data_IF_874152982362
#
_entry.id   IF_874152982362
#
_cell.length_a   1.000
_cell.length_b   1.000
_cell.length_c   1.000
_cell.angle_alpha   90.00
_cell.angle_beta   90.00
_cell.angle_gamma   90.00
#
_symmetry.space_group_name_H-M   'P 1'
#
loop_
_entity.id
_entity.type
_entity.pdbx_description
1 polymer ?
#
# COMPACT_ATOMS: atom_id res chain seq x y z
N UNK A 1 -5.21 28.36 4.81
CA UNK A 1 -4.82 27.72 5.72
C UNK A 1 -5.13 26.33 5.44
N UNK A 2 -4.88 24.92 5.89
CA UNK A 2 -5.30 23.69 5.93
C UNK A 2 -6.24 23.77 6.78
N UNK A 3 -7.61 23.88 6.55
CA UNK A 3 -8.88 23.46 7.93
C UNK A 3 -9.42 22.65 7.60
N UNK A 4 -9.07 21.60 8.92
CA UNK A 4 -10.07 20.43 9.56
C UNK A 4 -11.30 20.73 10.16
N UNK A 5 -12.27 19.62 9.53
CA UNK A 5 -13.60 19.88 10.41
C UNK A 5 -13.30 19.12 11.31
N UNK A 6 -12.47 18.27 11.78
CA UNK A 6 -12.39 17.40 12.69
C UNK A 6 -10.74 17.26 12.76
N UNK A 7 -10.22 18.27 13.51
CA UNK A 7 -8.78 17.79 13.93
C UNK A 7 -8.04 17.17 14.68
N UNK A 8 -8.69 16.42 15.54
CA UNK A 8 -8.58 15.37 16.50
C UNK A 8 -8.27 14.14 15.38
N UNK A 9 -9.53 13.96 14.57
CA UNK A 9 -9.39 12.45 13.69
C UNK A 9 -8.08 13.26 13.06
N UNK A 10 -8.17 14.09 11.78
CA UNK A 10 -6.68 14.86 11.23
C UNK A 10 -5.37 14.23 11.60
N UNK A 11 -5.38 14.56 12.70
CA UNK A 11 -3.81 14.25 13.80
C UNK A 11 -4.02 12.56 13.93
N UNK A 12 -4.73 11.96 14.41
CA UNK A 12 -5.07 10.50 14.28
C UNK A 12 -4.26 9.77 13.24
N UNK A 13 -4.96 10.31 12.20
CA UNK A 13 -4.58 9.63 10.89
C UNK A 13 -3.81 10.14 10.41
N UNK A 14 -2.95 11.18 10.58
CA UNK A 14 -1.84 11.71 10.40
C UNK A 14 -0.31 10.08 11.12
N UNK A 15 -0.80 10.37 12.48
CA UNK A 15 0.51 9.67 12.89
C UNK A 15 -0.38 8.19 12.99
N UNK A 16 -1.62 8.34 12.29
CA UNK A 16 -1.45 6.40 11.89
C UNK A 16 -0.70 6.15 10.69
N UNK A 17 -1.30 7.28 9.84
CA UNK A 17 -0.37 6.96 8.46
C UNK A 17 1.48 6.52 8.54
N UNK A 18 1.62 7.35 9.38
CA UNK A 18 3.22 7.70 9.69
C UNK A 18 3.58 6.39 9.66
N UNK A 19 3.01 5.94 10.68
CA UNK A 19 3.00 4.36 11.51
C UNK A 19 3.41 3.02 10.49
N UNK A 20 2.10 3.33 9.73
CA UNK A 20 1.62 2.60 8.60
C UNK A 20 2.90 2.83 7.55
N UNK A 21 3.00 3.75 7.15
CA UNK A 21 4.17 3.69 6.00
C UNK A 21 5.61 3.24 6.82
N UNK A 22 6.10 3.22 7.90
CA UNK A 22 7.03 2.90 7.87
C UNK A 22 7.16 1.11 7.89
N UNK A 23 5.96 0.27 8.64
CA UNK A 23 5.84 -0.67 8.50
C UNK A 23 5.57 -1.75 7.32
N UNK A 24 4.98 -0.53 6.43
CA UNK A 24 5.09 -1.49 5.00
C UNK A 24 6.41 -1.01 4.25
N UNK A 25 7.17 -0.09 4.24
CA UNK A 25 8.54 0.18 3.53
C UNK A 25 9.30 -0.79 4.64
N UNK A 26 9.55 -0.76 5.88
CA UNK A 26 10.45 -1.87 6.00
C UNK A 26 10.17 -3.63 6.18
N UNK A 27 8.69 -3.55 5.84
CA UNK A 27 8.72 -5.01 5.43
C UNK A 27 8.75 -5.36 3.93
N UNK A 28 8.64 -4.80 2.97
CA UNK A 28 8.96 -4.60 1.23
C UNK A 28 10.10 -4.59 1.45
N UNK A 29 11.47 -3.60 1.66
CA UNK A 29 12.49 -3.81 2.05
C UNK A 29 13.27 -5.12 2.33
N UNK A 30 12.61 -5.82 3.48
CA UNK A 30 12.97 -7.36 3.51
C UNK A 30 12.21 -8.15 2.87
N UNK A 31 11.24 -7.86 1.96
CA UNK A 31 10.62 -8.93 1.39
C UNK A 31 11.71 -9.27 -0.09
N UNK A 32 11.96 -10.63 -0.13
CA UNK A 32 12.56 -10.91 -1.16
C UNK A 32 11.68 -10.59 -3.11
N UNK A 33 11.94 -10.08 -3.93
CA UNK A 33 12.08 -9.77 -4.99
C UNK A 33 10.95 -11.23 -5.65
N UNK A 34 10.08 -10.80 -5.91
CA UNK A 34 9.00 -11.52 -7.09
C UNK A 34 9.89 -12.10 -8.15
N UNK A 35 9.30 -13.62 -8.73
CA UNK A 35 9.79 -14.03 -9.47
C UNK A 35 9.05 -14.88 -10.12
N UNK A 36 8.68 -14.31 -11.54
CA UNK A 36 8.41 -14.79 -12.56
C UNK A 36 7.00 -14.80 -12.70
N UNK A 37 6.14 -14.02 -12.21
CA UNK A 37 4.37 -13.05 -12.83
C UNK A 37 3.91 -13.10 -11.32
N UNK A 38 2.83 -13.11 -11.17
CA UNK A 38 1.36 -13.18 -9.95
C UNK A 38 1.92 -14.29 -9.15
N UNK A 39 2.12 -15.74 -9.46
CA UNK A 39 2.14 -16.66 -8.64
C UNK A 39 3.15 -17.00 -7.62
N UNK A 40 2.89 -16.89 -6.54
CA UNK A 40 3.56 -17.08 -5.54
C UNK A 40 4.68 -18.43 -5.61
N UNK A 41 5.84 -18.57 -6.06
CA UNK A 41 6.20 -19.80 -5.83
C UNK A 41 6.62 -20.65 -4.30
N UNK A 42 6.19 -21.84 -4.32
CA UNK A 42 6.12 -22.80 -2.73
C UNK A 42 7.71 -22.75 -2.55
N UNK A 43 8.33 -23.18 -3.63
CA UNK A 43 10.01 -23.34 -3.16
C UNK A 43 10.64 -21.78 -3.03
N UNK A 44 10.14 -21.31 -3.23
CA UNK A 44 10.75 -19.62 -2.53
C UNK A 44 10.43 -19.33 -1.22
N UNK A 45 9.07 -19.56 -1.27
CA UNK A 45 8.18 -19.58 -0.07
C UNK A 45 8.75 -20.37 0.92
N UNK A 46 8.98 -21.40 0.95
CA UNK A 46 9.79 -22.72 1.55
C UNK A 46 11.22 -22.34 2.48
N UNK A 47 12.33 -21.99 1.30
CA UNK A 47 13.38 -21.02 1.59
C UNK A 47 13.25 -19.95 2.34
N UNK A 48 12.41 -18.89 2.10
CA UNK A 48 12.59 -17.56 3.29
C UNK A 48 12.49 -17.52 4.00
N UNK A 49 13.47 -16.62 5.09
CA UNK A 49 13.61 -16.42 6.48
C UNK A 49 12.50 -15.48 7.02
N UNK A 50 11.47 -15.70 7.99
CA UNK A 50 10.83 -14.84 8.52
C UNK A 50 9.60 -14.28 7.62
N UNK A 51 9.36 -15.28 6.53
CA UNK A 51 8.36 -14.81 5.40
C UNK A 51 7.13 -14.38 6.47
N UNK A 52 6.75 -15.30 7.25
CA UNK A 52 5.77 -14.89 7.93
C UNK A 52 5.75 -13.85 8.56
N UNK A 53 6.41 -13.23 9.46
CA UNK A 53 6.52 -12.48 10.21
C UNK A 53 7.00 -10.64 9.17
N UNK A 54 7.41 -10.82 8.16
CA UNK A 54 7.24 -10.02 7.23
C UNK A 54 6.06 -9.46 6.79
N UNK A 55 4.99 -10.66 6.03
CA UNK A 55 4.01 -10.19 5.71
C UNK A 55 3.10 -9.48 6.98
N UNK A 56 3.14 -10.25 8.40
CA UNK A 56 2.41 -9.79 9.53
C UNK A 56 2.67 -8.10 9.50
N UNK A 57 4.19 -8.06 9.52
CA UNK A 57 4.16 -6.08 9.51
C UNK A 57 3.74 -5.57 8.57
N UNK A 58 4.07 -5.91 7.42
CA UNK A 58 3.11 -5.61 6.30
C UNK A 58 1.25 -5.39 5.94
N UNK A 59 0.76 -6.45 6.61
CA UNK A 59 -0.40 -6.41 7.16
C UNK A 59 -1.10 -5.52 7.91
N UNK A 60 -0.04 -5.63 9.18
CA UNK A 60 -0.58 -4.09 10.18
C UNK A 60 -0.19 -2.78 9.40
N UNK A 61 0.80 -2.73 8.62
CA UNK A 61 0.97 -1.59 8.21
C UNK A 61 -0.32 -0.94 6.98
N UNK A 62 -0.69 -2.21 6.43
CA UNK A 62 -2.01 -2.23 5.69
C UNK A 62 -3.61 -1.82 6.35
N UNK A 63 -3.42 -2.57 7.34
CA UNK A 63 -4.82 -2.26 8.42
C UNK A 63 -4.28 -0.88 8.80
N UNK A 64 -3.75 -0.29 9.50
CA UNK A 64 -3.05 1.29 9.42
C UNK A 64 -3.65 2.15 8.29
N UNK A 65 -3.43 1.90 7.08
CA UNK A 65 -3.47 2.69 6.17
C UNK A 65 -5.16 2.90 6.22
N UNK A 66 -5.77 1.88 6.25
CA UNK A 66 -6.78 1.43 6.55
C UNK A 66 -7.48 2.78 6.80
N UNK A 67 -7.50 2.40 8.67
CA UNK A 67 -7.84 3.46 9.45
C UNK A 67 -7.31 4.80 9.25
N UNK A 68 -6.18 5.06 8.84
CA UNK A 68 -5.68 6.42 8.71
C UNK A 68 -6.63 7.48 7.39
N UNK A 69 -6.69 6.08 6.13
CA UNK A 69 -7.50 7.08 5.08
C UNK A 69 -9.44 7.06 5.25
N UNK A 70 -9.74 6.42 6.42
CA UNK A 70 -11.38 6.34 7.40
C UNK A 70 -10.86 7.45 8.55
N UNK A 71 -10.04 7.90 9.07
CA UNK A 71 -9.89 9.10 9.63
C UNK A 71 -9.77 10.44 9.01
N UNK A 72 -8.92 10.23 7.63
CA UNK A 72 -8.88 11.41 6.73
C UNK A 72 -10.31 11.73 6.17
N UNK A 73 -11.25 11.03 6.12
CA UNK A 73 -12.57 11.35 5.55
C UNK A 73 -13.08 11.78 6.48
N UNK A 74 -12.87 11.43 7.83
CA UNK A 74 -13.75 11.88 9.00
C UNK A 74 -13.42 13.26 9.02
N UNK A 75 -12.34 13.31 9.48
CA UNK A 75 -11.49 14.94 8.90
C UNK A 75 -11.66 15.57 8.70
N UNK A 76 -12.59 15.39 7.10
CA UNK A 76 -13.19 16.48 6.87
C UNK A 76 -12.52 17.69 6.03
N UNK A 77 -13.34 18.90 5.65
CA UNK A 77 -12.48 19.55 5.60
C UNK A 77 -11.36 19.90 4.21
N UNK A 78 -10.32 20.49 3.99
CA UNK A 78 -9.47 20.42 3.33
C UNK A 78 -8.99 19.14 2.90
N UNK A 79 -8.89 18.26 3.58
CA UNK A 79 -8.63 16.65 3.17
C UNK A 79 -9.70 15.99 1.90
N UNK A 80 -10.90 16.60 2.20
CA UNK A 80 -11.90 16.03 1.38
C UNK A 80 -12.72 16.77 0.99
N UNK A 81 -12.53 18.19 0.73
CA UNK A 81 -13.21 19.75 -0.10
C UNK A 81 -13.30 19.11 -1.32
N UNK A 82 -12.14 18.59 -2.08
CA UNK A 82 -12.42 18.06 -3.63
C UNK A 82 -12.44 16.93 -3.74
N UNK A 83 -13.66 16.60 -4.50
CA UNK A 83 -14.05 15.01 -4.80
C UNK A 83 -12.68 14.12 -5.08
N UNK A 84 -11.85 14.17 -5.66
CA UNK A 84 -10.79 13.88 -6.45
C UNK A 84 -9.80 12.90 -4.67
N UNK A 85 -9.85 13.76 -3.87
CA UNK A 85 -8.81 13.76 -2.54
C UNK A 85 -10.21 13.04 -1.33
N UNK A 86 -11.10 12.85 -1.32
CA UNK A 86 -12.27 12.13 -0.89
C UNK A 86 -11.90 10.94 -1.74
N UNK A 87 -12.61 10.64 -3.10
CA UNK A 87 -11.70 9.36 -3.86
C UNK A 87 -10.49 8.89 -3.26
N UNK A 88 -9.97 9.43 -3.46
CA UNK A 88 -8.32 8.61 -3.15
C UNK A 88 -8.14 8.11 -1.32
N UNK A 89 -8.76 8.70 -0.98
CA UNK A 89 -8.87 8.25 0.98
C UNK A 89 -9.68 7.01 0.66
N UNK A 90 -10.75 7.09 0.44
CA UNK A 90 -11.62 5.99 0.28
C UNK A 90 -11.05 4.79 -0.69
N UNK A 91 -10.04 5.21 -1.90
CA UNK A 91 -9.88 4.06 -2.43
C UNK A 91 -8.29 3.99 -2.22
N UNK A 92 -7.27 4.07 -1.23
CA UNK A 92 -6.70 4.15 -0.06
C UNK A 92 -6.91 3.00 1.02
N UNK A 93 -8.56 3.35 1.27
CA UNK A 93 -9.00 2.17 2.56
C UNK A 93 -9.21 1.36 1.95
N UNK A 94 -10.44 1.36 0.78
CA UNK A 94 -10.38 -0.08 -0.21
C UNK A 94 -9.40 -1.22 -0.58
N UNK A 95 -8.58 -0.22 -1.33
CA UNK A 95 -7.41 -1.59 -1.46
C UNK A 95 -6.65 -1.69 -0.78
N UNK A 96 -6.65 -1.31 0.56
CA UNK A 96 -5.51 -1.52 1.75
C UNK A 96 -6.40 -2.77 2.62
N UNK A 97 -7.61 -2.93 2.04
CA UNK A 97 -8.65 -4.21 3.12
C UNK A 97 -7.91 -5.08 2.11
N UNK A 98 -8.31 -5.13 0.64
CA UNK A 98 -7.96 -6.35 0.08
C UNK A 98 -6.15 -6.74 0.12
N UNK A 99 -5.61 -5.88 0.02
CA UNK A 99 -4.10 -5.87 0.14
C UNK A 99 -3.36 -6.44 1.53
N UNK A 100 -4.55 -6.19 2.37
CA UNK A 100 -4.57 -7.12 4.07
C UNK A 100 -4.43 -8.49 3.84
N UNK A 101 -5.58 -8.78 2.74
CA UNK A 101 -5.84 -10.14 2.36
C UNK A 101 -4.60 -10.87 2.11
N UNK A 102 -4.39 -10.21 0.82
CA UNK A 102 -3.44 -10.61 0.18
C UNK A 102 -1.71 -10.71 1.46
N UNK A 103 -1.57 -10.19 1.98
CA UNK A 103 0.04 -10.26 3.10
C UNK A 103 -0.97 -11.49 4.00
N UNK A 104 -2.16 -11.28 4.49
CA UNK A 104 -2.63 -12.33 5.22
C UNK A 104 -2.63 -13.89 4.60
N UNK A 105 -3.36 -14.05 3.74
CA UNK A 105 -2.74 -15.31 2.97
C UNK A 105 -1.49 -15.96 2.40
N UNK A 106 -0.97 -15.19 1.98
CA UNK A 106 0.60 -14.92 2.11
C UNK A 106 1.76 -15.74 3.12
N UNK A 107 1.00 -14.95 4.17
CA UNK A 107 1.96 -14.79 5.56
C UNK A 107 1.39 -16.48 6.50
N UNK A 108 0.40 -16.30 5.90
CA UNK A 108 -0.10 -17.29 7.58
C UNK A 108 -0.77 -19.21 6.60
N UNK A 109 -1.39 -18.66 5.18
CA UNK A 109 -2.24 -19.61 4.82
C UNK A 109 -0.63 -20.22 3.54
N UNK A 110 -0.41 -19.52 2.71
CA UNK A 110 0.63 -19.86 1.74
C UNK A 110 2.13 -20.19 2.48
N UNK A 111 2.41 -19.75 2.90
CA UNK A 111 3.64 -20.40 3.94
C UNK A 111 4.11 -21.22 4.71
N UNK A 112 2.73 -21.79 5.26
CA UNK A 112 2.18 -23.25 5.87
C UNK A 112 2.55 -24.65 4.95
N UNK A 113 1.47 -23.74 3.79
CA UNK A 113 1.10 -25.12 2.55
C UNK A 113 2.56 -25.63 1.74
N UNK A 114 3.33 -24.42 1.70
CA UNK A 114 4.95 -24.83 0.82
C UNK A 114 5.57 -25.28 0.78
N UNK A 115 5.71 -26.00 2.37
CA UNK A 115 6.57 -27.48 2.54
C UNK A 115 5.83 -28.30 1.63
N UNK A 116 4.39 -28.56 1.92
CA UNK A 116 3.48 -29.16 0.89
C UNK A 116 4.11 -29.43 -0.32
N UNK A 117 3.27 -28.21 -0.95
CA UNK A 117 3.20 -27.81 -2.54
C UNK A 117 4.72 -27.90 -2.82
N UNK A 118 6.06 -28.09 -1.81
CA UNK A 118 7.02 -28.35 -2.93
C UNK A 118 7.81 -29.50 -3.23
N UNK A 119 6.95 -30.48 -2.34
CA UNK A 119 7.28 -31.92 -2.16
C UNK A 119 6.25 -32.48 -3.72
N UNK A 120 5.23 -31.67 -3.93
CA UNK A 120 4.16 -31.94 -5.30
C UNK A 120 2.40 -32.26 -4.80
N UNK A 121 2.44 -31.52 -4.00
CA UNK A 121 0.69 -31.61 -3.60
C UNK A 121 0.23 -30.17 -4.04
N UNK A 122 -0.27 -29.50 -4.55
CA UNK A 122 0.02 -28.45 -5.05
C UNK A 122 -1.80 -27.77 -5.19
N UNK A 123 -2.51 -28.74 -5.03
CA UNK A 123 -3.89 -28.47 -5.66
C UNK A 123 -4.21 -27.09 -4.69
N UNK A 124 -4.42 -27.26 -3.24
CA UNK A 124 -4.45 -26.14 -2.16
C UNK A 124 -4.14 -25.21 -2.36
N UNK A 125 -2.39 -25.20 -2.66
CA UNK A 125 -1.69 -24.49 -2.49
C UNK A 125 -1.78 -23.30 -4.22
N UNK A 126 -2.12 -23.59 -5.36
CA UNK A 126 -2.48 -23.37 -6.46
C UNK A 126 -3.96 -22.55 -6.26
N UNK A 127 -4.77 -23.09 -5.21
CA UNK A 127 -6.09 -22.86 -5.03
C UNK A 127 -6.32 -21.26 -4.18
N UNK A 128 -5.37 -20.81 -2.97
CA UNK A 128 -5.30 -19.88 -2.75
C UNK A 128 -4.12 -18.87 -3.54
N UNK A 129 -3.34 -19.37 -4.53
CA UNK A 129 -2.37 -18.58 -5.17
C UNK A 129 -3.46 -17.81 -6.22
N UNK A 130 -4.42 -18.09 -6.71
CA UNK A 130 -5.63 -17.76 -7.03
C UNK A 130 -6.42 -16.61 -6.76
N UNK A 131 -6.43 -16.82 -5.32
CA UNK A 131 -7.43 -16.26 -4.67
C UNK A 131 -6.37 -14.90 -4.29
N UNK A 132 -5.22 -14.87 -4.00
CA UNK A 132 -3.89 -14.13 -3.44
C UNK A 132 -4.13 -13.25 -5.15
N UNK A 133 -3.97 -13.78 -6.31
CA UNK A 133 -4.13 -12.48 -6.99
C UNK A 133 -5.39 -12.04 -7.71
N UNK A 134 -6.31 -12.84 -7.26
CA UNK A 134 -8.04 -11.87 -7.43
C UNK A 134 -7.70 -10.75 -6.33
N UNK A 135 -7.41 -10.33 -5.14
CA UNK A 135 -7.31 -10.04 -4.38
C UNK A 135 -6.12 -9.03 -4.39
N UNK A 136 -5.09 -9.10 -5.15
CA UNK A 136 -4.22 -8.10 -5.73
C UNK A 136 -4.75 -7.00 -6.47
N UNK A 137 -5.69 -7.81 -7.40
CA UNK A 137 -6.74 -6.87 -8.65
C UNK A 137 -7.58 -6.07 -8.22
N UNK A 138 -8.08 -6.27 -6.70
CA UNK A 138 -8.91 -5.78 -6.18
C UNK A 138 -7.64 -4.49 -5.30
N UNK A 139 -7.35 -4.74 -4.90
CA UNK A 139 -6.40 -3.91 -3.88
C UNK A 139 -5.35 -3.12 -4.34
N UNK A 140 -4.63 -3.72 -5.44
CA UNK A 140 -3.98 -2.28 -6.26
C UNK A 140 -4.19 -1.45 -7.26
N UNK A 141 -4.94 -1.50 -7.66
CA UNK A 141 -5.38 -0.39 -8.87
C UNK A 141 -6.25 0.36 -7.80
N UNK A 142 -7.04 -0.20 -6.94
CA UNK A 142 -7.18 1.49 -6.03
C UNK A 142 -6.61 1.82 -5.60
N UNK A 143 -5.75 1.09 -4.50
CA UNK A 143 -4.74 1.97 -3.61
C UNK A 143 -3.09 3.20 -4.90
N UNK A 144 -3.25 2.42 -5.72
CA UNK A 144 -2.24 3.04 -6.64
C UNK A 144 -3.49 4.58 -7.05
N UNK A 145 -4.69 3.94 -7.45
CA UNK A 145 -5.29 5.36 -8.02
C UNK A 145 -5.47 6.22 -6.68
N UNK A 146 -5.85 5.92 -5.82
CA UNK A 146 -6.13 7.00 -4.68
C UNK A 146 -4.44 8.14 -4.44
N UNK A 147 -3.34 6.81 -4.52
CA UNK A 147 -2.51 7.87 -3.81
C UNK A 147 -1.90 8.65 -5.45
N UNK A 148 -2.11 7.82 -6.25
CA UNK A 148 -1.74 9.24 -7.59
C UNK A 148 -2.41 10.41 -7.06
N UNK A 149 -4.00 9.68 -7.23
CA UNK A 149 -4.52 11.07 -7.20
C UNK A 149 -4.43 11.85 -5.51
N UNK A 150 -3.95 11.73 -4.49
CA UNK A 150 -3.42 12.42 -3.74
C UNK A 150 -2.01 13.05 -4.16
N UNK A 151 -1.50 12.68 -4.69
CA UNK A 151 0.19 13.14 -4.96
C UNK A 151 -0.32 14.44 -6.39
N UNK A 152 -1.23 13.99 -7.17
CA UNK A 152 -1.75 15.07 -8.21
C UNK A 152 -2.06 15.85 -7.48
N UNK A 153 -3.37 16.06 -6.87
CA UNK A 153 -3.55 17.08 -5.97
C UNK A 153 -2.47 17.78 -5.15
N UNK A 154 -1.40 17.24 -4.51
CA UNK A 154 -0.39 18.00 -4.06
C UNK A 154 0.16 19.01 -5.08
N UNK A 155 0.83 18.42 -6.08
CA UNK A 155 1.10 19.09 -7.31
C UNK A 155 0.33 20.13 -7.39
N UNK A 156 -1.15 19.75 -8.00
CA UNK A 156 -2.13 21.31 -8.97
C UNK A 156 -2.72 21.59 -7.54
N UNK A 157 -2.97 21.49 -6.13
CA UNK A 157 -3.45 22.78 -5.62
C UNK A 157 -2.86 22.58 -4.11
N UNK A 158 -1.64 21.75 -3.47
CA UNK A 158 -0.98 22.13 -2.86
C UNK A 158 -1.68 21.48 -1.60
N UNK A 159 -2.64 20.69 -1.59
CA UNK A 159 -3.47 20.48 -0.49
C UNK A 159 -2.96 20.67 1.01
N UNK A 160 -2.27 19.82 1.32
CA UNK A 160 -1.24 20.18 2.76
C UNK A 160 0.09 20.70 2.42
N UNK A 161 0.62 21.96 0.78
CA UNK A 161 1.52 22.69 1.55
C UNK A 161 2.56 21.95 1.04
N UNK A 162 2.39 20.82 1.17
CA UNK A 162 4.02 20.00 0.26
C UNK A 162 4.36 21.07 -0.57
N UNK A 163 6.42 20.68 -0.18
CA UNK A 163 7.26 21.26 -1.28
C UNK A 163 6.85 20.87 -2.35
N UNK A 164 7.25 21.32 -3.59
CA UNK A 164 6.84 21.38 -4.94
C UNK A 164 8.11 20.26 -5.01
N UNK A 165 8.79 19.91 -5.14
CA UNK A 165 9.95 18.73 -4.81
C UNK A 165 9.06 17.19 -4.12
N UNK A 166 8.72 17.69 -3.11
CA UNK A 166 8.11 16.42 -2.76
C UNK A 166 6.75 16.10 -2.93
N UNK A 167 6.00 17.23 -4.02
CA UNK A 167 4.94 16.66 -4.51
C UNK A 167 4.81 16.01 -5.60
N UNK A 168 6.02 16.17 -6.01
CA UNK A 168 6.19 15.70 -7.73
C UNK A 168 7.29 14.52 -7.58
N UNK A 169 7.78 14.21 -6.32
CA UNK A 169 8.59 13.29 -5.88
C UNK A 169 7.57 11.80 -5.38
N UNK A 170 6.35 12.11 -4.96
CA UNK A 170 5.27 11.59 -4.33
C UNK A 170 4.49 11.08 -6.03
N UNK A 171 4.22 12.04 -6.88
CA UNK A 171 3.76 11.46 -8.17
C UNK A 171 4.73 10.62 -9.01
N UNK A 172 5.67 11.06 -9.22
CA UNK A 172 6.52 9.96 -9.76
C UNK A 172 6.39 8.69 -9.04
N UNK A 173 6.83 8.25 -7.86
CA UNK A 173 7.07 7.07 -7.35
C UNK A 173 5.19 6.15 -7.36
N UNK A 174 4.71 7.14 -7.02
CA UNK A 174 3.01 6.52 -7.39
C UNK A 174 2.76 5.76 -8.84
N UNK A 175 3.20 6.66 -9.61
CA UNK A 175 3.32 6.27 -10.89
C UNK A 175 4.21 5.24 -11.56
N UNK A 176 5.36 5.56 -10.94
CA UNK A 176 6.49 4.06 -11.28
C UNK A 176 5.75 3.16 -10.57
N UNK A 177 5.12 3.01 -9.24
CA UNK A 177 4.51 1.48 -8.32
C UNK A 177 3.61 1.04 -9.20
N UNK A 178 2.56 1.66 -10.43
CA UNK A 178 1.63 0.83 -11.10
C UNK A 178 2.57 0.13 -12.58
N UNK A 179 3.62 0.57 -13.15
CA UNK A 179 4.80 -0.62 -13.64
C UNK A 179 4.81 -2.14 -12.78
N UNK A 180 5.31 -2.15 -11.79
CA UNK A 180 4.78 -3.61 -10.95
C UNK A 180 3.58 -3.86 -11.62
N UNK A 181 2.37 -3.24 -11.23
CA UNK A 181 1.23 -4.32 -11.83
C UNK A 181 0.36 -4.15 -13.19
N UNK A 182 1.06 -3.41 -13.93
CA UNK A 182 1.10 -3.45 -15.73
C UNK A 182 1.86 -4.17 -15.25
N UNK A 183 3.21 -4.88 -15.43
CA UNK A 183 3.91 -5.94 -15.93
C UNK A 183 3.52 -7.35 -15.46
N UNK A 184 2.84 -7.49 -13.95
CA UNK A 184 2.15 -8.48 -13.71
C UNK A 184 0.41 -8.42 -14.85
N UNK A 185 0.19 -7.51 -15.06
CA UNK A 185 -1.10 -8.11 -15.89
C UNK A 185 -0.79 -8.45 -16.96
N UNK A 186 0.12 -7.97 -17.58
CA UNK A 186 0.68 -7.96 -19.34
C UNK A 186 1.43 -9.45 -19.15
N UNK A 187 2.32 -9.52 -18.34
CA UNK A 187 3.10 -10.82 -18.76
C UNK A 187 4.61 -9.50 -18.69
N UNK A 188 5.01 -8.59 -18.46
CA UNK A 188 5.86 -8.14 -18.89
C UNK A 188 6.52 -8.03 -17.48
N UNK A 189 7.58 -9.43 -17.18
CA UNK A 189 8.35 -9.47 -16.23
C UNK A 189 9.58 -8.69 -15.92
N UNK A 190 9.96 -8.01 -16.65
CA UNK A 190 11.21 -6.90 -16.42
C UNK A 190 10.26 -5.64 -16.09
N UNK A 191 9.06 -5.52 -15.88
CA UNK A 191 8.95 -4.93 -14.92
C UNK A 191 8.55 -5.01 -13.39
N UNK A 192 8.47 -6.47 -12.60
CA UNK A 192 8.82 -6.58 -11.93
C UNK A 192 9.53 -6.12 -10.57
N UNK A 193 10.82 -5.33 -10.83
CA UNK A 193 11.67 -4.33 -9.90
C UNK A 193 10.90 -3.24 -9.53
N UNK A 194 9.83 -3.01 -10.46
CA UNK A 194 9.37 -1.74 -9.84
C UNK A 194 8.37 -1.87 -8.53
N UNK A 195 8.27 -3.08 -8.51
CA UNK A 195 7.90 -3.13 -6.57
C UNK A 195 8.84 -2.27 -5.48
N UNK A 196 9.41 -2.10 -5.88
CA UNK A 196 10.50 -1.58 -5.24
C UNK A 196 9.76 0.16 -5.14
N UNK A 197 9.16 0.60 -6.31
CA UNK A 197 8.63 2.29 -6.16
C UNK A 197 7.72 2.20 -5.00
N UNK A 198 7.40 1.21 -4.41
CA UNK A 198 6.02 0.77 -3.36
C UNK A 198 6.89 1.60 -1.93
N UNK A 199 8.06 1.29 -1.71
CA UNK A 199 8.88 1.37 -0.75
C UNK A 199 8.63 2.72 -0.30
N UNK A 200 9.72 4.04 -1.28
CA UNK A 200 9.49 5.44 -1.48
C UNK A 200 8.05 5.76 -1.42
N UNK A 201 7.01 4.91 -2.02
CA UNK A 201 6.06 5.89 -2.18
C UNK A 201 5.01 5.44 -0.46
N UNK A 202 4.92 4.73 -0.21
CA UNK A 202 4.61 4.28 1.58
C UNK A 202 5.66 5.15 2.22
N UNK A 203 6.74 5.35 2.12
CA UNK A 203 7.12 6.58 3.31
C UNK A 203 6.71 8.27 2.93
N UNK A 204 6.44 8.37 1.42
CA UNK A 204 5.79 9.44 0.94
C UNK A 204 4.68 9.30 1.95
N UNK A 205 3.53 8.73 1.73
CA UNK A 205 2.23 8.62 2.35
C UNK A 205 2.29 8.97 4.01
N UNK A 206 3.74 8.45 4.18
CA UNK A 206 3.48 8.40 5.99
C UNK A 206 3.82 10.34 5.54
N UNK A 207 4.99 10.53 5.59
CA UNK A 207 5.26 11.95 5.25
C UNK A 207 4.10 13.06 5.30
N UNK A 208 3.29 12.62 4.18
CA UNK A 208 2.21 13.39 4.23
C UNK A 208 0.93 13.13 5.55
N UNK A 209 1.20 12.04 5.82
CA UNK A 209 0.64 11.82 7.05
C UNK A 209 0.80 12.57 8.83
N UNK A 210 2.13 12.88 8.34
CA UNK A 210 3.18 13.67 9.71
C UNK A 210 2.94 14.98 9.38
N UNK A 211 2.86 15.50 8.01
CA UNK A 211 2.25 16.89 7.86
C UNK A 211 0.83 17.16 8.32
N UNK A 212 -0.10 16.29 7.80
CA UNK A 212 -1.16 16.45 8.30
C UNK A 212 -1.43 16.71 9.42
N UNK A 213 -0.85 16.00 10.41
CA UNK A 213 -0.83 16.02 11.65
C UNK A 213 0.02 17.28 12.73
N UNK A 214 0.71 17.23 11.53
CA UNK A 214 1.26 19.04 11.97
C UNK A 214 0.70 20.05 12.15
N UNK A 215 -0.36 19.90 10.61
CA UNK A 215 -1.25 21.10 10.43
C UNK A 215 -2.40 21.39 11.44
N UNK A 216 -2.57 19.83 11.56
CA UNK A 216 -3.84 19.56 12.93
C UNK A 216 -3.71 20.30 13.76
N UNK A 217 -2.32 20.12 14.33
CA UNK A 217 -2.53 21.25 15.61
C UNK A 217 -2.27 22.51 16.05
N UNK A 218 -2.52 23.29 14.51
CA UNK A 218 -2.44 24.69 14.51
C UNK A 218 -4.05 24.87 14.77
#
# INVERSE_FOLDING_TARGET
>A
MADFREPGAARAGGYTLAVAGVLVAAGLALHPLPSRGLFEQASVLASTPLWGPIHIAIAMGFVLCVLGGLLMLAAGGTLIRHWLNAFAWGAIAVGMIFFTGVALINGFVMHALAPMASTGDTVVYDAFNRLLVGFGWLGNPLFLAGLTALALMEVRIHTIRMSRELAWFGLAVALLSWLRGIGSATGLYFLEPFVLANIPAFLWLGWYGVRVAMLARR
#
